data_IF_413651051682
#
_entry.id   IF_413651051682
#
_cell.length_a   1.000
_cell.length_b   1.000
_cell.length_c   1.000
_cell.angle_alpha   90.00
_cell.angle_beta   90.00
_cell.angle_gamma   90.00
#
_symmetry.space_group_name_H-M   'P 1'
#
loop_
_entity.id
_entity.type
_entity.pdbx_description
1 polymer ?
#
# COMPACT_ATOMS: atom_id res chain seq x y z
N UNK A 1 -19.53 70.76 4.62
CA UNK A 1 -19.37 69.42 4.30
C UNK A 1 -18.07 69.59 3.27
N UNK A 2 -17.14 68.82 3.88
CA UNK A 2 -15.50 68.58 3.09
C UNK A 2 -15.85 68.41 1.67
N UNK A 3 -15.47 68.56 0.75
CA UNK A 3 -15.60 68.46 -1.06
C UNK A 3 -14.73 67.23 -1.05
N UNK A 4 -15.07 65.94 -1.28
CA UNK A 4 -14.40 64.63 -1.73
C UNK A 4 -13.38 64.89 -2.89
N UNK A 5 -12.19 65.20 -2.88
CA UNK A 5 -11.62 65.08 -4.08
C UNK A 5 -11.90 64.07 -4.75
N UNK A 6 -11.49 64.46 -6.00
CA UNK A 6 -11.53 63.72 -6.93
C UNK A 6 -10.30 62.47 -7.06
N UNK A 7 -9.28 62.97 -6.41
CA UNK A 7 -8.07 62.41 -6.21
C UNK A 7 -8.07 61.50 -5.35
N UNK A 8 -8.51 61.95 -4.25
CA UNK A 8 -8.94 60.96 -3.23
C UNK A 8 -9.30 59.59 -2.95
N UNK A 9 -10.54 59.54 -3.90
CA UNK A 9 -11.47 58.36 -4.81
C UNK A 9 -10.08 57.51 -5.56
N UNK A 10 -9.32 58.22 -6.55
CA UNK A 10 -8.23 57.77 -6.72
C UNK A 10 -7.36 56.84 -6.11
N UNK A 11 -6.93 57.52 -5.30
CA UNK A 11 -5.86 56.70 -4.17
C UNK A 11 -6.64 55.42 -3.83
N UNK A 12 -7.77 55.43 -3.20
CA UNK A 12 -7.86 54.78 -2.59
C UNK A 12 -8.90 53.46 -3.82
N UNK A 13 -9.08 53.69 -5.09
CA UNK A 13 -9.36 52.66 -5.87
C UNK A 13 -7.82 51.88 -6.22
N UNK A 14 -6.45 52.78 -6.44
CA UNK A 14 -5.43 52.19 -6.52
C UNK A 14 -4.93 51.34 -5.13
N UNK A 15 -5.24 51.92 -4.17
CA UNK A 15 -5.25 50.87 -2.94
C UNK A 15 -5.79 49.63 -2.98
N UNK A 16 -7.29 49.52 -3.58
CA UNK A 16 -7.98 48.19 -3.40
C UNK A 16 -7.23 47.58 -4.41
N UNK A 17 -7.16 47.99 -5.60
CA UNK A 17 -6.37 47.22 -6.66
C UNK A 17 -5.43 46.57 -6.37
N UNK A 18 -4.45 46.96 -5.80
CA UNK A 18 -3.12 46.64 -5.06
C UNK A 18 -3.69 45.09 -3.70
N UNK A 19 -4.32 45.70 -3.31
CA UNK A 19 -5.47 44.57 -2.36
C UNK A 19 -5.40 43.50 -2.98
N UNK A 20 -6.45 43.78 -3.53
CA UNK A 20 -6.90 42.92 -4.69
C UNK A 20 -6.30 41.59 -5.67
N UNK A 21 -4.88 42.24 -6.05
CA UNK A 21 -3.69 41.72 -6.54
C UNK A 21 -3.29 41.01 -5.78
N UNK A 22 -3.09 41.55 -4.32
CA UNK A 22 -2.12 40.41 -3.61
C UNK A 22 -2.67 39.14 -2.90
N UNK A 23 -3.76 39.45 -2.44
CA UNK A 23 -5.33 38.64 -2.45
C UNK A 23 -5.38 37.17 -3.26
N UNK A 24 -4.98 38.21 -4.29
CA UNK A 24 -5.21 37.09 -5.69
C UNK A 24 -3.80 36.23 -5.98
N UNK A 25 -2.76 36.55 -5.49
CA UNK A 25 -1.48 36.36 -5.65
C UNK A 25 -1.39 34.94 -4.52
N UNK A 26 -2.05 35.69 -2.95
CA UNK A 26 -1.97 34.16 -1.81
C UNK A 26 -2.72 33.42 -2.04
N UNK A 27 -3.81 33.75 -2.98
CA UNK A 27 -5.03 32.64 -3.41
C UNK A 27 -4.40 31.48 -4.41
N UNK A 28 -3.61 32.15 -5.25
CA UNK A 28 -3.00 31.13 -6.35
C UNK A 28 -2.12 30.76 -5.98
N UNK A 29 -1.24 31.05 -4.94
CA UNK A 29 -0.10 30.58 -4.11
C UNK A 29 -0.83 29.29 -3.14
N UNK A 30 -1.60 29.57 -2.36
CA UNK A 30 -2.55 28.46 -1.89
C UNK A 30 -3.16 27.72 -2.46
N UNK A 31 -3.60 27.38 -3.76
CA UNK A 31 -4.10 26.76 -4.44
C UNK A 31 -2.84 25.74 -4.98
N UNK A 32 -1.72 26.27 -5.05
CA UNK A 32 -0.55 25.22 -5.82
C UNK A 32 -0.12 24.63 -4.87
N UNK A 33 -0.25 25.03 -3.28
CA UNK A 33 0.17 24.17 -1.92
C UNK A 33 -1.12 23.37 -1.98
N UNK A 34 -2.03 23.23 -2.68
CA UNK A 34 -3.47 22.43 -2.22
C UNK A 34 -3.25 21.13 -3.44
N UNK A 35 -2.93 21.82 -4.54
CA UNK A 35 -2.50 20.99 -5.57
C UNK A 35 -1.01 19.97 -5.50
N UNK A 36 -0.52 20.36 -4.98
CA UNK A 36 1.00 19.67 -4.70
C UNK A 36 0.42 18.32 -3.53
N UNK A 37 -0.44 18.89 -2.24
CA UNK A 37 -1.07 18.06 -1.45
C UNK A 37 -1.50 17.29 -1.76
N UNK A 38 -2.28 16.97 -2.87
CA UNK A 38 -3.46 16.18 -3.37
C UNK A 38 -2.32 15.33 -3.89
N UNK A 39 -1.55 15.81 -4.97
CA UNK A 39 -0.57 14.44 -5.69
C UNK A 39 0.50 13.79 -4.77
N UNK A 40 0.39 14.45 -3.62
CA UNK A 40 1.05 13.61 -2.53
C UNK A 40 0.13 12.73 -1.84
N UNK A 41 -0.91 13.14 -1.65
CA UNK A 41 -1.84 12.17 -1.05
C UNK A 41 -2.04 10.76 -1.98
N UNK A 42 -2.11 11.18 -3.46
CA UNK A 42 -2.59 10.35 -4.13
C UNK A 42 -1.49 9.29 -4.41
N UNK A 43 0.10 9.22 -4.60
CA UNK A 43 1.02 8.87 -4.48
C UNK A 43 1.08 7.75 -3.14
N UNK A 44 0.44 8.46 -1.67
CA UNK A 44 0.67 7.82 -0.61
C UNK A 44 -0.86 6.79 -0.52
N UNK A 45 -1.35 7.25 -1.14
CA UNK A 45 -2.57 6.19 -1.31
C UNK A 45 -2.24 5.22 -2.11
N UNK A 46 -1.72 4.94 -3.13
CA UNK A 46 -0.95 4.24 -4.52
C UNK A 46 -0.02 3.05 -3.72
N UNK A 47 1.15 4.13 -2.63
CA UNK A 47 2.14 3.17 -2.16
C UNK A 47 1.26 2.17 -0.82
N UNK A 48 0.56 2.87 -0.30
CA UNK A 48 -0.53 1.94 0.80
C UNK A 48 -1.35 1.43 0.21
N UNK A 49 -1.44 0.89 -1.22
CA UNK A 49 -2.42 -0.04 -1.80
C UNK A 49 -1.61 -0.78 -1.89
N UNK A 50 -0.27 -0.71 -2.19
CA UNK A 50 0.87 -1.56 -2.93
C UNK A 50 1.35 -2.44 -1.34
N UNK A 51 1.34 -1.90 -0.54
CA UNK A 51 2.09 -2.88 0.54
C UNK A 51 0.91 -3.50 1.49
N UNK A 52 -0.45 -2.96 1.03
CA UNK A 52 -1.51 -3.55 1.53
C UNK A 52 -1.37 -5.08 0.89
N UNK A 53 -1.24 -4.79 -0.54
CA UNK A 53 -1.55 -6.27 -1.23
C UNK A 53 -0.13 -7.40 -1.06
N UNK A 54 1.19 -6.67 -0.88
CA UNK A 54 2.16 -7.40 -0.73
C UNK A 54 2.04 -8.08 0.32
N UNK A 55 1.19 -7.35 1.76
CA UNK A 55 0.75 -8.13 2.84
C UNK A 55 -0.16 -9.54 2.56
N UNK A 56 -0.91 -9.05 2.03
CA UNK A 56 -1.97 -9.96 1.82
C UNK A 56 -1.10 -11.02 0.89
N UNK A 57 -0.71 -11.09 0.33
CA UNK A 57 0.05 -11.79 -0.56
C UNK A 57 1.32 -13.16 0.67
N UNK A 58 2.32 -12.14 1.60
CA UNK A 58 3.10 -12.88 2.08
C UNK A 58 2.40 -13.29 3.54
N UNK A 59 0.90 -13.09 4.10
CA UNK A 59 -0.34 -13.66 5.26
C UNK A 59 -0.48 -14.92 4.38
N UNK A 60 -1.02 -14.97 3.07
CA UNK A 60 -1.60 -16.21 2.70
C UNK A 60 -0.58 -16.79 2.03
N UNK A 61 0.72 -16.81 2.11
CA UNK A 61 1.93 -17.71 2.07
C UNK A 61 2.21 -18.28 3.08
N UNK A 62 2.36 -17.37 4.15
CA UNK A 62 2.54 -17.82 5.85
C UNK A 62 1.55 -19.17 6.26
N UNK A 63 0.30 -18.73 6.04
CA UNK A 63 -1.21 -19.37 6.16
C UNK A 63 -1.02 -20.68 5.23
N UNK A 64 -0.20 -21.23 4.23
CA UNK A 64 -0.34 -22.18 3.57
C UNK A 64 0.97 -23.19 3.72
N UNK A 65 1.81 -22.12 4.39
CA UNK A 65 3.11 -23.37 4.75
C UNK A 65 2.78 -23.48 6.30
N UNK A 66 1.82 -22.55 6.94
CA UNK A 66 1.76 -22.88 8.11
C UNK A 66 0.26 -24.44 8.15
N UNK A 67 -0.29 -24.14 7.39
CA UNK A 67 -1.52 -25.28 7.49
C UNK A 67 -0.57 -26.78 6.78
N UNK A 68 0.31 -26.63 5.73
CA UNK A 68 1.30 -27.62 5.81
C UNK A 68 2.35 -28.13 6.79
N UNK A 69 2.37 -27.13 7.66
CA UNK A 69 3.32 -27.43 8.77
C UNK A 69 2.21 -28.16 9.72
N UNK A 70 0.58 -27.79 10.52
CA UNK A 70 0.22 -27.95 10.96
C UNK A 70 -0.62 -29.78 10.81
N UNK A 71 -0.21 -29.78 9.39
CA UNK A 71 -0.47 -31.62 9.62
C UNK A 71 0.34 -32.78 9.79
N UNK A 72 0.39 -33.07 10.75
CA UNK A 72 1.83 -34.00 11.21
C UNK A 72 1.59 -35.48 10.43
N UNK A 73 0.51 -35.76 9.19
CA UNK A 73 0.74 -36.48 8.46
C UNK A 73 0.61 -36.02 7.21
N UNK A 74 1.41 -37.22 6.64
CA UNK A 74 2.10 -37.05 5.12
C UNK A 74 1.59 -38.36 5.12
N UNK A 75 1.53 -38.60 3.33
CA UNK A 75 1.00 -40.20 3.06
C UNK A 75 1.96 -39.92 1.70
N UNK A 76 2.92 -40.90 1.89
CA UNK A 76 3.98 -41.66 1.33
C UNK A 76 4.37 -42.68 0.24
N UNK A 77 4.81 -42.56 -1.04
CA UNK A 77 5.27 -44.30 -1.61
C UNK A 77 5.96 -44.19 -1.00
N UNK A 78 6.75 -45.96 -0.72
CA UNK A 78 7.34 -46.56 -0.24
C UNK A 78 7.84 -47.86 -1.23
N UNK A 79 8.78 -48.08 -1.47
CA UNK A 79 9.37 -49.05 -2.23
C UNK A 79 10.55 -49.61 -1.80
N UNK A 80 10.85 -51.51 -2.25
CA UNK A 80 11.63 -51.59 -1.65
C UNK A 80 11.90 -53.32 -2.45
N UNK A 81 13.23 -53.61 -2.51
CA UNK A 81 13.65 -54.87 -3.77
C UNK A 81 14.34 -55.56 -2.33
N UNK A 82 12.80 -56.87 -2.55
CA UNK A 82 13.50 -57.85 -1.54
C UNK A 82 14.02 -59.24 -2.10
N UNK A 83 15.80 -58.84 -1.68
CA UNK A 83 16.32 -59.76 -2.27
C UNK A 83 16.41 -61.30 -2.12
N UNK A 84 15.47 -62.34 -1.86
CA UNK A 84 15.00 -63.47 -1.35
C UNK A 84 14.18 -63.75 -2.36
N UNK A 85 13.11 -63.41 -2.72
CA UNK A 85 11.96 -63.21 -3.35
C UNK A 85 12.04 -63.47 -4.78
N UNK A 86 13.05 -62.18 -4.89
CA UNK A 86 13.32 -61.27 -6.27
C UNK A 86 12.50 -60.77 -7.24
N UNK A 87 11.77 -59.99 -5.88
CA UNK A 87 10.28 -59.24 -6.16
C UNK A 87 10.37 -57.13 -5.60
N UNK A 88 10.15 -56.27 -6.40
CA UNK A 88 9.74 -55.30 -6.24
C UNK A 88 8.57 -55.12 -5.56
N UNK A 89 8.49 -54.69 -4.35
CA UNK A 89 7.56 -54.37 -3.53
C UNK A 89 7.27 -52.86 -3.29
N UNK A 90 6.19 -52.51 -4.06
CA UNK A 90 5.85 -50.50 -3.89
C UNK A 90 4.49 -50.33 -2.87
N UNK A 91 3.90 -49.55 -1.89
CA UNK A 91 2.99 -49.69 -1.29
C UNK A 91 3.21 -47.90 -0.71
N UNK A 92 1.53 -47.79 -0.62
CA UNK A 92 1.52 -46.31 -0.08
C UNK A 92 1.23 -46.23 1.72
N UNK A 93 1.92 -45.98 2.09
CA UNK A 93 1.86 -45.28 3.56
C UNK A 93 1.33 -43.94 4.57
N UNK A 94 0.98 -44.37 5.26
CA UNK A 94 0.90 -42.68 5.96
C UNK A 94 2.10 -42.42 7.23
N UNK A 95 3.08 -41.48 7.25
CA UNK A 95 4.08 -40.94 8.44
C UNK A 95 3.23 -40.15 8.90
N UNK A 96 3.91 -40.16 10.00
CA UNK A 96 3.85 -39.15 11.06
C UNK A 96 5.21 -38.43 11.58
N UNK A 97 5.22 -37.33 10.83
CA UNK A 97 6.39 -36.38 10.49
C UNK A 97 6.51 -35.62 12.12
N UNK A 98 7.67 -35.95 12.87
CA UNK A 98 7.50 -34.99 14.15
C UNK A 98 9.38 -34.14 13.74
N UNK A 99 8.31 -32.55 13.98
CA UNK A 99 9.92 -31.51 13.41
C UNK A 99 10.01 -30.93 14.53
N UNK A 100 11.39 -31.22 14.99
CA UNK A 100 11.90 -30.44 16.58
C UNK A 100 12.74 -29.32 16.03
N UNK A 101 12.29 -27.86 16.89
CA UNK A 101 12.64 -26.40 16.62
C UNK A 101 13.79 -26.46 17.40
#
# INVERSE_FOLDING_TARGET
>A
MPVCDGRDTVELIETQAAELTALREYLSAQNASLEQIAEEFETLEAAVADERAAWKAETERLAKQNRRLSSPWAVGLFGGYDPFRKEAVCGVGVSYVIIRF
#
